data_IF_259908063569
#
_entry.id   IF_259908063569
#
_cell.length_a   1.000
_cell.length_b   1.000
_cell.length_c   1.000
_cell.angle_alpha   90.00
_cell.angle_beta   90.00
_cell.angle_gamma   90.00
#
_symmetry.space_group_name_H-M   'P 1'
#
loop_
_entity.id
_entity.type
_entity.pdbx_description
1 polymer ?
#
# COMPACT_ATOMS: atom_id res chain seq x y z
N UNK A 1 29.53 -69.23 -23.28
CA UNK A 1 27.77 -68.82 -23.15
C UNK A 1 27.75 -67.60 -22.29
N UNK A 2 27.45 -66.71 -22.67
CA UNK A 2 27.69 -65.28 -22.00
C UNK A 2 26.70 -65.60 -20.63
N UNK A 3 27.25 -65.23 -19.93
CA UNK A 3 26.41 -64.89 -18.27
C UNK A 3 25.41 -63.64 -18.74
N UNK A 4 24.14 -63.98 -18.02
CA UNK A 4 23.40 -63.40 -17.74
C UNK A 4 23.38 -62.30 -17.41
N UNK A 5 22.92 -60.89 -17.78
CA UNK A 5 23.26 -59.61 -17.27
C UNK A 5 22.28 -59.52 -15.62
N UNK A 6 22.83 -59.90 -14.45
CA UNK A 6 22.28 -59.22 -13.14
C UNK A 6 20.93 -58.16 -13.36
N UNK A 7 19.88 -58.43 -12.83
CA UNK A 7 19.00 -57.31 -13.00
C UNK A 7 18.88 -56.61 -12.07
N UNK A 8 18.94 -55.20 -12.96
CA UNK A 8 18.93 -53.85 -12.84
C UNK A 8 17.76 -53.23 -12.07
N UNK A 9 17.65 -52.51 -10.99
CA UNK A 9 16.52 -52.10 -10.38
C UNK A 9 16.90 -50.36 -10.21
N UNK A 10 16.25 -49.69 -10.70
CA UNK A 10 16.43 -47.92 -10.68
C UNK A 10 16.00 -47.60 -9.28
N UNK A 11 16.35 -46.97 -8.40
CA UNK A 11 16.33 -46.68 -6.90
C UNK A 11 15.91 -44.99 -7.41
N UNK A 12 14.44 -44.52 -7.15
CA UNK A 12 14.87 -42.92 -7.27
C UNK A 12 14.09 -42.65 -5.59
N UNK A 13 14.09 -41.22 -5.70
CA UNK A 13 13.47 -40.70 -4.29
C UNK A 13 12.16 -40.69 -3.85
N UNK A 14 11.58 -41.02 -4.45
CA UNK A 14 10.32 -42.11 -3.80
C UNK A 14 9.55 -43.15 -3.73
N UNK A 15 10.83 -43.97 -3.89
CA UNK A 15 11.11 -45.29 -4.22
C UNK A 15 11.01 -45.80 -1.98
N UNK A 16 9.36 -46.36 -2.05
CA UNK A 16 9.94 -47.06 -0.78
C UNK A 16 10.65 -48.24 -0.14
N UNK A 17 11.02 -49.06 0.66
CA UNK A 17 11.45 -49.53 1.23
C UNK A 17 10.90 -51.07 0.70
N UNK A 18 9.93 -51.11 1.13
CA UNK A 18 8.93 -52.73 0.96
C UNK A 18 9.07 -52.71 -0.93
N UNK A 19 8.56 -52.14 -1.44
CA UNK A 19 8.77 -51.65 -2.88
C UNK A 19 10.08 -52.51 -3.63
N UNK A 20 11.40 -52.16 -3.12
CA UNK A 20 12.58 -52.64 -3.16
C UNK A 20 12.98 -54.28 -2.51
N UNK A 21 12.10 -54.57 -1.51
CA UNK A 21 12.49 -56.21 -1.34
C UNK A 21 11.28 -56.76 -2.18
N UNK A 22 10.52 -56.53 -2.33
CA UNK A 22 10.03 -57.39 -3.28
C UNK A 22 10.28 -57.15 -5.08
N UNK A 23 11.21 -56.22 -5.27
CA UNK A 23 11.14 -56.04 -6.19
C UNK A 23 12.63 -57.15 -6.56
N UNK A 24 13.71 -57.28 -5.26
CA UNK A 24 14.79 -57.81 -4.84
C UNK A 24 14.69 -59.18 -4.99
N UNK A 25 13.70 -59.60 -4.29
CA UNK A 25 12.66 -61.15 -4.31
C UNK A 25 11.95 -61.54 -5.51
N UNK A 26 11.81 -60.90 -6.03
CA UNK A 26 11.30 -61.43 -7.56
C UNK A 26 11.92 -60.99 -8.70
N UNK A 27 13.04 -60.54 -8.60
CA UNK A 27 14.57 -59.98 -9.93
C UNK A 27 14.88 -61.50 -10.17
N UNK A 28 14.79 -62.10 -11.55
CA UNK A 28 15.59 -63.37 -12.35
C UNK A 28 16.96 -63.18 -11.68
N UNK A 29 17.72 -64.17 -11.35
CA UNK A 29 19.25 -64.28 -11.27
C UNK A 29 19.54 -63.89 -9.72
N UNK A 30 20.50 -64.57 -9.57
CA UNK A 30 21.62 -64.57 -8.38
C UNK A 30 22.29 -63.43 -7.69
N UNK A 31 22.34 -61.64 -8.85
CA UNK A 31 22.63 -61.23 -9.19
C UNK A 31 21.70 -60.06 -9.11
N UNK A 32 21.91 -58.76 -8.29
CA UNK A 32 20.28 -57.77 -8.41
C UNK A 32 21.67 -56.16 -8.40
N UNK A 33 21.63 -55.00 -9.08
CA UNK A 33 22.38 -54.64 -9.12
C UNK A 33 20.84 -52.76 -9.06
N UNK A 34 21.25 -52.48 -8.10
CA UNK A 34 20.61 -51.35 -7.68
C UNK A 34 21.64 -49.81 -8.21
N UNK A 35 20.74 -49.49 -9.36
CA UNK A 35 20.93 -48.46 -10.05
C UNK A 35 20.57 -47.05 -9.82
N UNK A 36 21.16 -46.20 -9.03
CA UNK A 36 21.20 -44.64 -8.37
C UNK A 36 21.81 -43.30 -8.88
N UNK A 37 20.77 -42.70 -9.51
CA UNK A 37 21.58 -41.91 -10.47
C UNK A 37 20.64 -40.35 -9.60
N UNK A 38 20.33 -40.57 -8.79
CA UNK A 38 19.99 -39.29 -7.95
C UNK A 38 19.80 -39.47 -6.37
N UNK A 39 19.19 -38.94 -5.99
CA UNK A 39 18.68 -38.99 -4.33
C UNK A 39 17.94 -40.40 -3.77
N UNK A 40 18.18 -40.81 -2.97
CA UNK A 40 17.52 -42.41 -2.68
C UNK A 40 17.76 -42.65 -1.06
N UNK A 41 16.84 -41.59 -0.18
CA UNK A 41 16.89 -41.47 0.71
C UNK A 41 16.90 -43.26 1.79
N UNK A 42 16.25 -44.33 1.16
CA UNK A 42 16.02 -45.18 1.69
C UNK A 42 16.81 -45.91 1.29
N UNK A 43 18.51 -45.86 0.86
CA UNK A 43 19.59 -46.32 0.89
C UNK A 43 20.69 -45.53 1.85
N UNK A 44 20.17 -44.70 2.82
CA UNK A 44 20.86 -43.83 3.35
C UNK A 44 21.12 -44.28 5.10
N UNK A 45 19.40 -44.63 4.87
CA UNK A 45 19.00 -45.20 6.61
C UNK A 45 19.68 -46.96 6.67
N UNK A 46 20.84 -47.06 7.58
CA UNK A 46 21.59 -48.19 7.54
C UNK A 46 20.51 -49.68 8.09
N UNK A 47 19.19 -49.01 9.10
CA UNK A 47 18.29 -49.84 8.82
C UNK A 47 17.67 -50.37 7.59
N UNK A 48 17.26 -49.48 6.53
CA UNK A 48 16.74 -49.84 5.26
C UNK A 48 18.04 -50.96 4.57
N UNK A 49 19.05 -50.28 4.55
CA UNK A 49 20.25 -51.51 4.18
C UNK A 49 20.35 -52.43 4.65
N UNK A 50 20.57 -52.97 6.08
CA UNK A 50 20.93 -54.08 6.32
C UNK A 50 19.14 -55.52 6.67
N UNK A 51 18.11 -54.21 6.16
CA UNK A 51 16.90 -54.87 6.09
C UNK A 51 16.81 -55.45 4.61
N UNK A 52 17.77 -54.96 3.30
CA UNK A 52 17.59 -55.23 2.27
C UNK A 52 19.02 -56.45 1.71
N UNK A 53 20.16 -56.15 2.58
CA UNK A 53 20.51 -57.59 2.73
C UNK A 53 20.30 -58.86 3.25
N UNK A 54 19.53 -58.74 4.82
CA UNK A 54 18.75 -60.12 4.81
C UNK A 54 17.91 -60.31 4.13
N UNK A 55 16.64 -59.79 3.30
CA UNK A 55 16.20 -60.36 2.39
C UNK A 55 17.11 -60.85 1.08
N UNK A 56 17.68 -60.26 0.70
CA UNK A 56 18.75 -60.93 -0.42
C UNK A 56 19.32 -61.95 0.36
N UNK A 57 20.32 -62.36 1.37
CA UNK A 57 20.52 -62.93 1.54
C UNK A 57 19.77 -64.52 1.64
N UNK A 58 18.56 -64.20 2.25
CA UNK A 58 17.58 -65.35 2.59
C UNK A 58 16.89 -65.52 1.15
N UNK A 59 16.72 -64.98 0.09
CA UNK A 59 16.46 -65.61 -0.96
C UNK A 59 18.09 -66.02 -2.38
N UNK A 60 18.96 -65.86 -1.62
CA UNK A 60 20.30 -66.13 -2.32
C UNK A 60 20.91 -65.75 -3.55
N UNK A 61 20.49 -64.22 -3.06
CA UNK A 61 20.92 -63.14 -4.22
C UNK A 61 22.07 -62.40 -3.69
N UNK A 62 22.92 -61.72 -4.18
CA UNK A 62 23.97 -60.48 -3.75
C UNK A 62 23.49 -59.14 -4.79
N UNK A 63 23.39 -58.43 -3.68
CA UNK A 63 23.32 -56.96 -4.04
C UNK A 63 24.68 -56.33 -4.41
N UNK A 64 24.43 -55.93 -5.39
CA UNK A 64 25.10 -54.23 -6.19
C UNK A 64 24.57 -53.06 -6.11
N UNK A 65 25.41 -52.13 -5.84
CA UNK A 65 25.34 -50.99 -6.53
C UNK A 65 26.10 -50.56 -7.53
N UNK A 66 25.40 -49.19 -7.98
CA UNK A 66 25.39 -48.58 -9.30
C UNK A 66 24.97 -47.64 -8.91
N UNK A 67 26.06 -46.41 -8.74
CA UNK A 67 25.73 -44.87 -8.10
C UNK A 67 26.89 -44.04 -8.35
N UNK A 68 26.57 -43.10 -8.96
CA UNK A 68 27.61 -41.81 -9.66
C UNK A 68 27.78 -41.36 -7.72
N UNK A 69 27.27 -41.33 -6.46
CA UNK A 69 27.15 -40.55 -5.51
C UNK A 69 28.71 -41.44 -4.77
N UNK A 70 29.87 -40.86 -4.63
CA UNK A 70 30.91 -41.34 -4.14
C UNK A 70 30.38 -41.58 -2.55
N UNK A 71 29.75 -40.98 -2.02
CA UNK A 71 29.69 -41.02 -0.32
C UNK A 71 28.66 -42.07 0.00
N UNK A 72 27.81 -42.51 -1.11
CA UNK A 72 26.68 -44.01 -0.51
C UNK A 72 27.59 -44.64 -0.77
N UNK A 73 28.50 -44.75 -1.65
CA UNK A 73 29.08 -45.99 -2.32
C UNK A 73 29.58 -46.54 -1.22
N UNK A 74 30.32 -45.40 -0.43
CA UNK A 74 31.56 -46.21 0.59
C UNK A 74 30.44 -46.42 2.23
N UNK A 75 29.72 -45.82 1.94
CA UNK A 75 28.34 -46.01 3.13
C UNK A 75 27.41 -47.59 2.72
N UNK A 76 27.17 -47.61 1.52
CA UNK A 76 26.71 -49.16 0.98
C UNK A 76 27.87 -50.41 1.14
N UNK A 77 29.19 -49.94 0.82
CA UNK A 77 29.85 -50.91 0.94
C UNK A 77 30.56 -51.64 2.38
N UNK A 78 30.44 -50.29 3.46
CA UNK A 78 30.40 -50.80 5.23
C UNK A 78 29.44 -52.11 5.38
N UNK A 79 28.23 -52.05 4.68
CA UNK A 79 27.23 -53.17 4.41
C UNK A 79 27.16 -54.11 3.83
N UNK A 80 28.36 -54.43 3.06
CA UNK A 80 29.49 -55.33 2.44
C UNK A 80 28.50 -55.48 0.90
N UNK A 81 27.68 -54.40 0.38
CA UNK A 81 27.40 -53.82 -0.82
C UNK A 81 28.11 -53.31 -1.90
N UNK A 82 28.92 -54.21 -2.49
CA UNK A 82 29.98 -53.45 -3.31
C UNK A 82 29.72 -53.27 -5.08
N UNK A 83 30.44 -52.21 -5.35
CA UNK A 83 30.03 -51.47 -6.36
C UNK A 83 29.71 -52.35 -7.78
N UNK A 84 28.90 -52.09 -9.04
CA UNK A 84 28.88 -53.23 -10.29
C UNK A 84 30.29 -52.90 -11.03
N UNK A 85 30.94 -51.58 -11.09
CA UNK A 85 32.65 -51.63 -11.69
C UNK A 85 33.39 -52.79 -11.10
N UNK A 86 33.38 -53.29 -9.77
CA UNK A 86 34.36 -54.36 -9.40
C UNK A 86 34.36 -55.42 -10.30
N UNK A 87 33.76 -55.84 -10.90
CA UNK A 87 34.32 -57.07 -11.17
C UNK A 87 35.41 -57.82 -11.86
N UNK A 88 36.08 -58.38 -11.42
CA UNK A 88 36.99 -59.35 -11.47
C UNK A 88 36.70 -60.58 -10.60
N UNK A 89 35.93 -61.37 -11.53
CA UNK A 89 35.81 -62.77 -11.38
C UNK A 89 36.35 -63.82 -9.82
N UNK A 90 35.29 -64.10 -9.37
CA UNK A 90 35.32 -64.71 -8.33
C UNK A 90 34.05 -65.63 -8.50
N UNK A 91 33.69 -67.20 -8.98
CA UNK A 91 32.10 -67.50 -8.49
C UNK A 91 31.93 -68.42 -7.37
N UNK A 92 30.95 -68.27 -6.83
CA UNK A 92 30.54 -68.36 -5.61
C UNK A 92 29.35 -69.64 -5.86
N UNK A 93 29.33 -70.73 -5.54
CA UNK A 93 28.30 -71.72 -5.53
C UNK A 93 27.26 -71.43 -4.76
N UNK A 94 26.21 -71.55 -5.01
CA UNK A 94 24.79 -70.97 -4.12
C UNK A 94 24.80 -72.18 -2.78
N UNK A 95 25.20 -71.51 -1.78
CA UNK A 95 24.93 -72.30 -0.41
C UNK A 95 23.24 -72.36 -0.17
N UNK A 96 22.69 -73.12 -0.22
CA UNK A 96 21.30 -73.56 0.14
C UNK A 96 21.39 -73.53 1.79
N UNK A 97 20.85 -72.23 2.45
CA UNK A 97 20.50 -72.25 4.11
C UNK A 97 19.06 -73.20 3.92
N UNK A 98 19.07 -73.98 4.69
CA UNK A 98 17.74 -75.07 5.30
C UNK A 98 17.22 -73.74 6.19
N UNK A 99 15.36 -73.77 6.37
CA UNK A 99 15.41 -73.19 7.60
C UNK A 99 15.54 -73.72 9.16
N UNK A 100 16.13 -73.47 9.53
CA UNK A 100 15.94 -73.79 11.35
C UNK A 100 14.25 -73.78 11.75
N UNK A 101 13.98 -75.33 11.91
CA UNK A 101 12.60 -75.39 12.53
C UNK A 101 12.54 -74.38 13.78
N UNK A 102 11.33 -73.60 13.71
CA UNK A 102 10.77 -73.23 15.23
C UNK A 102 10.06 -74.23 15.87
N UNK A 103 10.49 -75.06 16.83
CA UNK A 103 9.71 -75.48 17.90
C UNK A 103 8.94 -75.54 18.38
N UNK A 104 8.03 -74.66 18.49
CA UNK A 104 7.04 -74.53 20.28
C UNK A 104 7.15 -75.57 20.82
N UNK A 105 8.11 -75.20 22.16
CA UNK A 105 7.75 -75.85 23.27
C UNK A 105 6.49 -75.85 23.77
N UNK A 106 5.74 -76.84 24.20
CA UNK A 106 4.64 -77.19 24.87
C UNK A 106 3.72 -76.49 25.99
N UNK A 107 4.55 -75.60 26.85
CA UNK A 107 4.20 -74.64 27.43
C UNK A 107 4.16 -73.27 26.99
N UNK A 108 4.50 -72.71 25.97
CA UNK A 108 4.08 -71.81 24.80
C UNK A 108 2.84 -71.95 24.45
N UNK A 109 2.40 -73.34 23.74
CA UNK A 109 1.12 -73.60 23.64
C UNK A 109 -0.28 -73.56 24.84
N UNK A 110 0.30 -73.11 26.45
CA UNK A 110 -0.42 -73.35 27.17
C UNK A 110 -0.40 -71.69 27.93
N UNK A 111 1.00 -70.94 27.97
CA UNK A 111 1.23 -69.71 28.06
C UNK A 111 0.35 -68.80 27.61
N UNK A 112 0.49 -68.44 26.05
CA UNK A 112 -0.82 -67.67 25.58
C UNK A 112 -1.87 -67.49 25.69
N UNK A 113 -2.45 -68.79 25.31
CA UNK A 113 -3.85 -68.74 25.58
C UNK A 113 -4.25 -68.18 27.32
N UNK A 114 -3.16 -68.20 28.11
CA UNK A 114 -3.40 -68.16 29.62
C UNK A 114 -2.90 -66.91 29.82
N UNK A 115 -1.89 -65.97 29.16
CA UNK A 115 -2.20 -64.47 29.03
C UNK A 115 -3.05 -63.95 27.97
N UNK A 116 -3.70 -64.16 27.48
CA UNK A 116 -4.82 -64.00 26.46
C UNK A 116 -6.27 -64.21 27.48
N UNK A 117 -6.19 -65.08 28.04
CA UNK A 117 -7.21 -64.81 28.92
C UNK A 117 -7.12 -64.06 30.29
N UNK A 118 -5.82 -63.82 30.54
CA UNK A 118 -5.41 -62.60 31.55
C UNK A 118 -4.95 -61.54 31.11
N UNK A 119 -5.19 -61.50 30.02
CA UNK A 119 -5.61 -60.05 29.07
C UNK A 119 -6.97 -59.75 29.34
N UNK A 120 -8.02 -61.01 28.89
CA UNK A 120 -9.06 -60.46 28.62
C UNK A 120 -9.93 -60.45 29.67
N UNK A 121 -9.41 -61.29 31.16
CA UNK A 121 -9.80 -61.01 32.35
C UNK A 121 -9.42 -59.21 32.77
N UNK A 122 -8.32 -58.92 32.49
CA UNK A 122 -7.81 -57.67 32.88
C UNK A 122 -8.90 -56.43 32.05
N UNK A 123 -9.12 -57.06 30.86
CA UNK A 123 -9.86 -56.09 30.27
C UNK A 123 -11.16 -55.78 30.27
N UNK A 124 -11.94 -57.00 30.95
CA UNK A 124 -13.21 -57.16 31.18
C UNK A 124 -13.61 -56.54 32.47
N UNK A 125 -12.23 -56.44 33.38
CA UNK A 125 -12.52 -55.44 34.58
C UNK A 125 -12.05 -54.66 34.55
N UNK A 126 -11.31 -54.12 33.40
CA UNK A 126 -10.74 -52.60 33.58
C UNK A 126 -12.16 -51.61 33.94
N UNK A 127 -12.00 -50.99 34.54
CA UNK A 127 -12.98 -49.50 34.88
C UNK A 127 -13.30 -48.88 33.42
N UNK A 128 -14.48 -48.93 32.97
CA UNK A 128 -14.40 -48.47 31.87
C UNK A 128 -14.16 -46.75 32.55
N UNK A 129 -13.63 -45.43 32.01
CA UNK A 129 -13.53 -44.52 32.09
C UNK A 129 -15.01 -43.86 32.33
N UNK A 130 -14.97 -43.20 33.13
CA UNK A 130 -16.48 -41.60 33.52
C UNK A 130 -15.53 -40.65 32.84
N UNK A 131 -17.22 -40.42 31.59
CA UNK A 131 -17.27 -39.11 30.82
C UNK A 131 -18.44 -38.34 31.59
N UNK A 132 -17.28 -37.01 31.86
CA UNK A 132 -17.99 -36.12 32.67
C UNK A 132 -17.61 -34.46 31.26
N UNK A 133 -19.25 -34.45 30.62
CA UNK A 133 -19.35 -33.34 29.84
C UNK A 133 -20.01 -31.83 30.04
N UNK A 134 -18.48 -31.34 29.92
CA UNK A 134 -19.48 -29.77 30.98
C UNK A 134 -19.30 -28.41 30.25
N UNK A 135 -20.81 -28.46 30.21
CA UNK A 135 -20.91 -26.80 29.33
C UNK A 135 -20.53 -25.52 30.50
N UNK A 136 -19.62 -24.43 29.45
CA UNK A 136 -19.03 -23.89 29.97
C UNK A 136 -19.95 -22.33 30.52
N UNK A 137 -20.51 -21.61 31.21
CA UNK A 137 -21.24 -20.18 30.68
C UNK A 137 -20.63 -19.32 30.16
N UNK A 138 -21.26 -18.86 29.14
CA UNK A 138 -20.97 -18.14 27.89
C UNK A 138 -21.81 -16.46 28.16
N UNK A 139 -21.13 -15.65 28.03
CA UNK A 139 -21.43 -14.25 28.25
C UNK A 139 -20.73 -13.39 27.07
N UNK A 140 -22.09 -12.79 26.51
CA UNK A 140 -21.51 -11.58 25.46
C UNK A 140 -20.88 -10.83 26.08
N UNK A 141 -19.91 -10.37 25.63
CA UNK A 141 -18.98 -9.12 26.00
C UNK A 141 -18.95 -8.03 24.59
N UNK A 142 -19.15 -6.63 25.26
CA UNK A 142 -18.65 -5.76 24.25
C UNK A 142 -17.98 -4.19 24.43
N UNK A 143 -17.00 -4.01 24.95
CA UNK A 143 -16.25 -2.96 25.29
C UNK A 143 -16.12 -1.55 24.07
N UNK A 144 -15.51 -0.84 24.78
CA UNK A 144 -14.12 0.12 23.71
C UNK A 144 -13.00 0.03 24.08
N UNK A 145 -12.47 -0.20 23.60
CA UNK A 145 -10.98 -0.14 23.80
C UNK A 145 -10.04 1.06 23.02
N UNK A 146 -9.06 1.66 23.52
CA UNK A 146 -8.07 2.30 22.48
C UNK A 146 -7.23 1.77 22.16
N UNK A 147 -6.27 1.77 21.14
CA UNK A 147 -5.52 0.65 21.18
C UNK A 147 -4.47 1.92 20.42
N UNK A 148 -3.18 2.29 21.52
CA UNK A 148 -2.32 3.25 21.17
C UNK A 148 -1.54 2.77 20.16
N UNK A 149 -1.02 3.93 19.33
CA UNK A 149 -0.31 3.39 18.54
C UNK A 149 1.14 2.98 18.16
N UNK A 150 1.65 3.85 19.25
CA UNK A 150 2.92 2.51 19.62
C UNK A 150 2.94 1.42 19.78
N UNK A 151 1.92 0.70 19.92
CA UNK A 151 1.51 -0.69 19.69
C UNK A 151 1.26 -1.42 18.13
N UNK A 152 0.87 -0.18 17.18
CA UNK A 152 0.90 -0.63 16.20
C UNK A 152 2.21 -0.45 15.22
N UNK A 153 2.30 -1.69 14.20
CA UNK A 153 3.21 -2.08 12.90
C UNK A 153 2.47 -0.76 12.26
N UNK A 154 2.86 0.12 11.67
CA UNK A 154 2.48 1.13 10.70
C UNK A 154 3.22 0.99 9.71
N UNK A 155 2.47 0.93 8.20
CA UNK A 155 3.19 1.12 6.92
C UNK A 155 2.99 2.35 6.16
N UNK A 156 3.79 3.14 5.41
CA UNK A 156 3.09 4.29 4.70
C UNK A 156 2.39 4.10 3.86
N UNK A 157 1.37 4.31 2.92
CA UNK A 157 0.49 4.38 1.87
C UNK A 157 0.72 5.48 1.15
N UNK A 158 1.24 5.51 0.20
CA UNK A 158 1.56 6.75 -0.42
C UNK A 158 0.97 7.01 -2.01
N UNK A 159 0.00 8.05 -2.55
CA UNK A 159 -0.19 8.12 -3.20
C UNK A 159 -0.10 9.21 -4.21
N UNK A 160 -0.13 9.25 -5.26
CA UNK A 160 0.28 10.90 -6.27
C UNK A 160 -0.76 11.25 -7.44
N UNK A 161 -1.56 11.91 -7.27
CA UNK A 161 -2.55 12.75 -8.22
C UNK A 161 -2.37 13.94 -8.62
N UNK A 162 -3.36 14.43 -9.75
CA UNK A 162 -2.88 15.71 -10.30
C UNK A 162 -4.21 16.65 -9.74
N UNK A 163 -4.26 17.87 -9.60
CA UNK A 163 -4.96 18.73 -9.28
C UNK A 163 -4.83 19.84 -10.50
N UNK A 164 -5.87 20.57 -10.98
CA UNK A 164 -6.03 21.84 -12.34
C UNK A 164 -6.99 22.53 -11.54
N UNK A 165 -7.17 23.69 -11.82
CA UNK A 165 -8.00 25.44 -11.64
C UNK A 165 -7.45 25.67 -12.55
N UNK A 166 -8.99 26.80 -12.75
CA UNK A 166 -8.40 27.84 -13.41
C UNK A 166 -9.40 29.51 -13.14
N UNK A 167 -8.39 30.40 -13.23
CA UNK A 167 -8.98 31.53 -12.98
C UNK A 167 -8.96 32.74 -13.39
N UNK A 168 -9.98 33.77 -13.43
CA UNK A 168 -10.40 35.03 -14.71
C UNK A 168 -9.23 35.86 -14.24
N UNK A 169 -8.44 36.20 -15.09
CA UNK A 169 -7.32 37.30 -14.92
C UNK A 169 -7.70 38.83 -14.26
N UNK A 170 -7.54 39.38 -13.81
CA UNK A 170 -7.72 40.49 -13.27
C UNK A 170 -6.97 41.59 -13.27
N UNK A 171 -6.23 41.22 -13.79
CA UNK A 171 -5.37 43.30 -14.44
C UNK A 171 -5.81 43.33 -15.91
N UNK A 172 -5.18 44.71 -15.61
CA UNK A 172 -5.55 45.48 -16.54
C UNK A 172 -4.45 46.73 -17.49
N UNK A 173 -3.74 46.55 -18.28
CA UNK A 173 -2.90 47.31 -19.01
C UNK A 173 -3.70 48.00 -19.92
N UNK A 174 -2.62 49.09 -20.71
CA UNK A 174 -3.66 49.97 -21.86
C UNK A 174 -2.62 49.92 -23.06
N UNK A 175 -2.57 49.21 -23.83
CA UNK A 175 -1.74 49.71 -25.29
C UNK A 175 -1.75 50.60 -26.21
N UNK A 176 -1.09 51.62 -26.25
CA UNK A 176 -1.64 52.62 -27.22
C UNK A 176 -1.58 52.09 -28.79
N UNK A 177 -2.59 52.62 -29.54
CA UNK A 177 -3.18 51.97 -30.62
C UNK A 177 -3.00 52.80 -32.10
N UNK A 178 -3.50 53.94 -31.56
CA UNK A 178 -3.26 55.16 -32.70
C UNK A 178 -2.40 56.50 -32.08
N UNK A 179 -1.86 57.27 -32.83
CA UNK A 179 -1.58 58.83 -33.07
C UNK A 179 -2.60 59.74 -33.18
N UNK A 180 -2.60 60.68 -32.43
CA UNK A 180 -3.48 61.55 -32.43
C UNK A 180 -3.09 62.53 -33.72
N UNK A 181 -3.74 63.09 -34.18
CA UNK A 181 -4.18 63.91 -35.50
C UNK A 181 -4.59 65.14 -35.13
N UNK A 182 -4.09 66.08 -35.84
CA UNK A 182 -4.66 67.46 -36.08
C UNK A 182 -4.12 68.33 -36.83
N UNK A 183 -4.20 69.94 -37.02
CA UNK A 183 -3.62 70.92 -37.80
C UNK A 183 -3.00 71.48 -36.45
N UNK A 184 -1.88 72.87 -36.86
CA UNK A 184 -1.30 73.61 -35.82
C UNK A 184 -1.03 74.89 -37.14
N UNK A 185 -1.13 75.91 -36.40
CA UNK A 185 -0.90 77.58 -37.02
C UNK A 185 0.26 77.81 -36.36
N UNK A 186 0.72 78.23 -37.32
CA UNK A 186 2.39 78.39 -36.95
C UNK A 186 2.69 79.97 -37.29
N UNK A 187 2.80 80.73 -35.87
CA UNK A 187 2.84 82.22 -35.96
C UNK A 187 4.20 82.45 -36.31
N UNK A 188 4.31 83.51 -36.71
CA UNK A 188 5.96 84.36 -36.78
C UNK A 188 5.76 86.13 -36.65
N UNK A 189 6.70 86.47 -36.09
CA UNK A 189 5.93 88.02 -35.88
C UNK A 189 8.11 88.71 -36.27
N UNK A 190 8.81 88.03 -37.08
CA UNK A 190 9.85 88.43 -37.27
C UNK A 190 9.71 88.79 -38.77
N UNK A 191 10.17 89.73 -39.11
CA UNK A 191 10.18 90.53 -40.43
C UNK A 191 11.17 89.33 -41.62
N UNK A 192 11.30 88.21 -41.53
CA UNK A 192 12.03 86.80 -41.77
C UNK A 192 11.11 86.00 -41.92
N UNK A 193 10.42 85.37 -43.37
CA UNK A 193 10.12 84.07 -43.71
C UNK A 193 10.95 82.98 -43.21
N UNK A 194 10.34 81.79 -42.16
CA UNK A 194 10.82 81.11 -40.89
C UNK A 194 10.79 80.07 -42.10
N UNK A 195 11.75 78.97 -41.97
CA UNK A 195 11.49 77.52 -42.95
C UNK A 195 11.40 76.34 -42.52
N UNK A 196 9.90 76.19 -41.69
CA UNK A 196 10.08 74.72 -40.52
C UNK A 196 10.39 73.32 -41.79
N UNK A 197 11.33 72.56 -41.49
CA UNK A 197 11.20 71.54 -41.90
C UNK A 197 10.23 70.38 -41.37
N UNK A 198 9.76 69.53 -42.39
CA UNK A 198 9.13 68.53 -41.85
C UNK A 198 9.96 67.41 -40.22
N UNK A 199 8.95 67.29 -39.42
CA UNK A 199 9.65 66.75 -38.36
C UNK A 199 9.96 67.39 -37.60
N UNK A 200 10.13 68.71 -37.67
CA UNK A 200 9.95 69.72 -36.24
C UNK A 200 8.59 69.43 -34.77
N UNK A 201 9.27 69.64 -33.21
CA UNK A 201 8.59 68.86 -32.82
C UNK A 201 7.79 70.51 -32.43
N UNK A 202 6.64 70.41 -32.08
CA UNK A 202 5.81 71.30 -31.38
C UNK A 202 5.07 71.01 -29.97
N UNK A 203 5.28 71.80 -29.14
CA UNK A 203 4.67 71.13 -27.33
C UNK A 203 4.12 72.14 -26.50
N UNK A 204 3.12 71.42 -25.97
CA UNK A 204 2.49 71.88 -25.19
C UNK A 204 3.16 72.69 -24.32
N UNK A 205 2.10 73.94 -23.12
CA UNK A 205 2.99 73.75 -22.16
C UNK A 205 2.83 72.70 -20.80
N UNK A 206 2.08 71.57 -20.90
CA UNK A 206 1.88 70.22 -20.35
C UNK A 206 3.00 69.21 -20.97
N UNK A 207 4.08 69.96 -21.98
CA UNK A 207 5.28 68.50 -21.97
C UNK A 207 5.30 67.64 -23.47
N UNK A 208 3.96 67.43 -23.87
CA UNK A 208 2.98 66.82 -24.66
C UNK A 208 3.49 67.38 -26.42
N UNK A 209 4.56 66.54 -27.21
CA UNK A 209 4.93 66.94 -28.27
C UNK A 209 4.47 65.91 -29.39
N UNK A 210 4.29 66.64 -30.46
CA UNK A 210 3.69 66.63 -32.06
C UNK A 210 4.48 67.17 -33.19
N UNK A 211 5.09 65.89 -33.95
CA UNK A 211 5.74 66.25 -34.83
C UNK A 211 5.16 66.74 -36.35
N UNK A 212 5.74 67.25 -37.09
CA UNK A 212 5.07 68.18 -38.20
C UNK A 212 5.21 67.06 -39.13
N UNK A 213 4.23 67.29 -40.40
CA UNK A 213 3.87 65.93 -41.46
C UNK A 213 5.01 66.19 -42.44
N UNK A 214 4.57 67.89 -42.59
CA UNK A 214 5.14 68.32 -43.72
C UNK A 214 6.36 69.45 -43.84
N UNK A 215 6.59 69.75 -44.36
CA UNK A 215 7.46 71.01 -44.50
C UNK A 215 6.91 72.08 -45.06
N UNK A 216 6.58 73.30 -43.81
CA UNK A 216 5.93 74.38 -44.27
C UNK A 216 7.02 75.68 -44.12
N UNK A 217 6.81 76.84 -44.60
CA UNK A 217 7.79 78.03 -44.69
C UNK A 217 6.42 79.09 -44.36
N UNK A 218 6.88 79.35 -43.07
CA UNK A 218 6.02 80.46 -42.10
C UNK A 218 6.60 82.39 -42.70
N UNK A 219 5.59 82.96 -43.62
CA UNK A 219 5.77 84.39 -44.08
C UNK A 219 6.52 85.20 -43.04
N UNK A 220 7.05 86.25 -43.05
CA UNK A 220 7.25 87.53 -42.23
C UNK A 220 6.48 88.31 -41.95
N UNK A 221 5.91 89.01 -40.56
CA UNK A 221 4.86 89.65 -40.31
C UNK A 221 4.88 90.78 -41.86
N UNK A 222 3.37 90.96 -42.48
CA UNK A 222 3.28 92.51 -42.87
C UNK A 222 3.00 93.43 -42.25
N UNK A 223 3.50 94.83 -41.98
CA UNK A 223 3.14 96.08 -41.49
C UNK A 223 2.60 96.77 -43.17
N UNK A 224 0.35 96.55 -42.60
CA UNK A 224 -0.71 97.25 -43.03
C UNK A 224 -0.10 99.20 -43.24
N UNK A 225 -0.39 99.22 -44.29
CA UNK A 225 0.13 101.02 -44.22
C UNK A 225 -1.39 101.66 -44.83
N UNK A 226 -2.04 102.98 -44.45
CA UNK A 226 -3.05 103.80 -44.79
C UNK A 226 -2.64 105.26 -45.11
N UNK A 227 -2.77 105.23 -46.68
CA UNK A 227 -1.60 106.55 -46.83
C UNK A 227 -0.66 107.06 -46.50
N UNK A 228 0.22 106.00 -46.34
CA UNK A 228 1.62 105.76 -46.10
C UNK A 228 1.67 105.59 -44.29
N UNK A 229 0.44 105.89 -43.65
CA UNK A 229 0.55 105.83 -41.94
C UNK A 229 0.48 104.24 -42.05
N UNK A 230 1.44 102.81 -40.86
CA UNK A 230 1.30 102.50 -40.86
C UNK A 230 0.37 102.12 -39.48
N UNK A 231 -0.60 101.70 -40.22
CA UNK A 231 -2.26 101.11 -39.36
C UNK A 231 -2.02 99.58 -38.37
N UNK A 232 -1.08 98.92 -38.78
CA UNK A 232 -1.56 97.66 -38.28
C UNK A 232 -0.36 96.77 -38.35
N UNK A 233 0.15 95.74 -37.53
CA UNK A 233 1.11 94.29 -37.92
C UNK A 233 0.00 93.26 -37.75
N UNK A 234 0.06 92.40 -39.31
CA UNK A 234 -0.10 91.19 -39.26
C UNK A 234 1.10 90.19 -39.19
N UNK A 235 1.03 89.09 -38.19
CA UNK A 235 1.77 88.14 -38.19
C UNK A 235 1.82 87.28 -39.42
N UNK A 236 2.66 86.97 -40.05
CA UNK A 236 2.86 85.69 -40.87
C UNK A 236 2.47 84.59 -40.04
N UNK A 237 1.33 83.86 -41.02
CA UNK A 237 0.51 82.64 -40.59
C UNK A 237 0.75 81.35 -41.91
N UNK A 238 0.97 80.18 -40.95
CA UNK A 238 0.86 79.02 -42.02
C UNK A 238 0.40 77.63 -40.95
N UNK A 239 -0.30 77.15 -41.51
CA UNK A 239 -1.19 75.73 -41.25
C UNK A 239 -0.23 74.41 -41.40
N UNK A 240 0.60 74.12 -40.78
CA UNK A 240 0.64 72.77 -40.76
C UNK A 240 -0.06 71.15 -40.04
N UNK A 241 -0.14 69.86 -40.56
CA UNK A 241 -0.46 68.74 -40.18
C UNK A 241 0.45 68.69 -39.40
N UNK A 242 -0.14 67.76 -37.87
CA UNK A 242 1.01 67.29 -36.77
C UNK A 242 -0.04 65.91 -36.40
N UNK A 243 1.44 65.53 -36.09
CA UNK A 243 1.08 63.86 -35.74
C UNK A 243 1.61 63.58 -34.22
N UNK A 244 1.12 62.74 -33.28
CA UNK A 244 1.41 62.98 -31.87
C UNK A 244 2.63 62.07 -31.63
N UNK A 245 4.17 62.39 -30.98
CA UNK A 245 4.96 61.60 -30.86
C UNK A 245 4.67 60.13 -29.97
N UNK A 246 3.88 60.44 -29.33
CA UNK A 246 3.63 59.34 -28.56
C UNK A 246 1.91 58.76 -28.68
N UNK A 247 1.77 57.90 -29.54
CA UNK A 247 0.46 57.40 -29.60
C UNK A 247 -0.17 57.40 -28.48
N UNK A 248 -1.72 57.00 -28.03
CA UNK A 248 -2.51 57.10 -27.45
C UNK A 248 -3.31 57.54 -27.19
N UNK A 249 -4.51 57.60 -26.22
CA UNK A 249 -5.14 58.87 -25.45
C UNK A 249 -4.74 60.02 -25.22
N UNK A 250 -3.33 59.80 -24.57
CA UNK A 250 -2.89 60.91 -23.87
C UNK A 250 -2.55 61.91 -24.95
N UNK A 251 -2.42 61.51 -26.64
CA UNK A 251 -1.92 62.79 -27.08
C UNK A 251 -2.82 63.39 -27.75
N UNK A 252 -4.83 62.85 -27.17
CA UNK A 252 -5.42 63.99 -27.62
C UNK A 252 -5.66 65.40 -26.72
N UNK A 253 -5.69 66.25 -27.39
CA UNK A 253 -5.43 67.60 -26.93
C UNK A 253 -6.77 68.48 -26.99
N UNK A 254 -7.17 69.65 -26.26
CA UNK A 254 -8.56 70.20 -26.80
C UNK A 254 -7.23 71.77 -27.63
N UNK A 255 -8.12 72.06 -28.36
CA UNK A 255 -8.14 73.73 -29.29
C UNK A 255 -6.92 74.63 -28.04
N UNK A 256 -5.96 75.33 -28.41
CA UNK A 256 -5.13 76.08 -27.99
C UNK A 256 -4.39 75.78 -26.87
N UNK A 257 -3.94 74.15 -27.39
CA UNK A 257 -2.91 73.77 -25.90
C UNK A 257 -1.68 73.62 -26.53
N UNK A 258 -1.45 73.64 -27.64
CA UNK A 258 0.03 73.97 -28.12
C UNK A 258 0.75 75.43 -28.39
N UNK A 259 2.09 75.61 -28.01
CA UNK A 259 1.88 77.00 -27.70
C UNK A 259 3.94 77.06 -28.00
N UNK A 260 4.38 76.08 -27.84
CA UNK A 260 5.68 76.09 -28.40
C UNK A 260 5.98 75.65 -29.70
N UNK A 261 7.46 76.19 -30.61
CA UNK A 261 8.17 74.93 -31.22
C UNK A 261 9.35 75.06 -31.11
N UNK A 262 9.35 74.01 -30.88
CA UNK A 262 11.11 73.13 -30.48
C UNK A 262 11.97 73.73 -31.15
N UNK A 263 13.23 74.39 -31.06
CA UNK A 263 14.27 74.90 -31.74
C UNK A 263 13.98 76.06 -32.64
N UNK A 264 13.09 76.66 -33.00
CA UNK A 264 12.86 78.22 -33.43
C UNK A 264 11.60 79.02 -31.87
N UNK A 265 12.64 79.63 -31.24
CA UNK A 265 11.91 80.78 -30.21
C UNK A 265 11.43 81.81 -30.70
N UNK A 266 11.65 82.37 -31.98
CA UNK A 266 10.52 83.20 -32.58
C UNK A 266 9.13 83.07 -33.45
N UNK A 267 9.01 81.35 -32.99
CA UNK A 267 8.00 81.15 -33.87
C UNK A 267 6.82 80.91 -32.55
N UNK A 268 5.59 80.60 -32.74
CA UNK A 268 4.53 80.71 -31.80
C UNK A 268 3.21 79.91 -32.35
N UNK A 269 3.20 78.50 -31.93
CA UNK A 269 2.84 77.58 -32.39
C UNK A 269 0.78 77.87 -31.83
N UNK A 270 0.18 77.26 -32.26
CA UNK A 270 -1.00 77.51 -31.55
C UNK A 270 -2.10 76.03 -32.44
N UNK A 271 -2.91 75.71 -31.99
CA UNK A 271 -3.78 74.71 -32.52
C UNK A 271 -5.19 74.95 -32.63
N UNK A 272 -5.68 75.96 -33.81
CA UNK A 272 -7.61 76.32 -33.77
C UNK A 272 -8.53 75.36 -33.31
N UNK A 273 -7.91 73.45 -33.77
CA UNK A 273 -8.80 72.80 -33.26
C UNK A 273 -8.57 71.77 -32.47
N UNK A 274 -8.79 71.02 -31.48
CA UNK A 274 -8.51 70.37 -31.04
C UNK A 274 -7.65 68.73 -31.97
N UNK A 275 -6.88 68.50 -31.28
CA UNK A 275 -5.92 67.25 -31.56
C UNK A 275 -6.90 66.34 -31.37
N UNK A 276 -7.07 64.90 -32.51
CA UNK A 276 -8.09 64.07 -31.79
C UNK A 276 -7.30 62.76 -32.26
N UNK A 277 -7.99 61.65 -32.19
CA UNK A 277 -7.89 60.50 -33.26
C UNK A 277 -6.78 59.82 -31.97
N UNK A 278 -6.37 59.88 -31.38
CA UNK A 278 -5.39 59.23 -30.05
C UNK A 278 -6.24 58.06 -29.81
N UNK A 279 -6.32 56.77 -29.87
CA UNK A 279 -6.97 55.70 -28.85
C UNK A 279 -6.14 54.62 -28.25
N UNK A 280 -6.45 54.28 -27.09
CA UNK A 280 -5.65 53.07 -26.59
C UNK A 280 -6.15 51.70 -26.61
N UNK A 281 -5.74 50.81 -26.08
CA UNK A 281 -6.83 49.31 -26.12
C UNK A 281 -6.35 48.54 -24.98
N UNK A 282 -7.89 48.53 -24.55
CA UNK A 282 -7.33 47.67 -22.52
C UNK A 282 -7.18 46.25 -23.16
N UNK A 283 -5.91 46.18 -22.59
CA UNK A 283 -5.68 44.55 -22.77
C UNK A 283 -6.10 43.86 -21.33
N UNK A 284 -6.61 42.37 -21.07
CA UNK A 284 -6.21 41.83 -19.61
C UNK A 284 -5.21 41.24 -19.56
N UNK A 285 -4.33 41.41 -18.70
CA UNK A 285 -3.42 40.79 -18.09
C UNK A 285 -3.05 39.87 -16.42
N UNK A 286 -2.62 38.97 -16.86
CA UNK A 286 -2.16 38.39 -15.56
C UNK A 286 -1.56 39.51 -14.25
N UNK A 287 -1.83 39.24 -13.07
CA UNK A 287 -1.47 39.79 -11.69
C UNK A 287 -0.43 38.49 -11.28
N UNK A 288 0.52 38.69 -10.19
CA UNK A 288 0.67 38.36 -9.08
C UNK A 288 -0.20 38.42 -8.32
N UNK A 289 -1.23 38.54 -7.74
CA UNK A 289 -2.01 38.21 -7.12
C UNK A 289 -3.14 37.14 -7.61
N UNK A 290 -3.02 36.97 -9.12
CA UNK A 290 -4.19 35.96 -9.48
C UNK A 290 -3.56 34.49 -9.59
N UNK A 291 -2.03 34.64 -9.72
CA UNK A 291 -1.09 33.81 -9.52
C UNK A 291 -1.02 33.41 -7.92
N UNK A 292 -0.91 33.68 -7.11
CA UNK A 292 -1.45 33.56 -5.44
C UNK A 292 -2.77 33.04 -5.15
N UNK A 293 -3.85 33.72 -5.92
CA UNK A 293 -4.74 33.32 -5.60
C UNK A 293 -5.42 31.97 -5.88
N UNK A 294 -4.68 31.80 -7.45
CA UNK A 294 -4.54 30.38 -7.98
C UNK A 294 -4.00 29.43 -7.00
N UNK A 295 -2.70 29.61 -6.49
CA UNK A 295 -1.92 28.69 -5.58
C UNK A 295 -2.94 28.24 -4.66
N UNK A 296 -3.34 29.29 -4.25
CA UNK A 296 -4.40 28.97 -2.60
C UNK A 296 -5.45 28.10 -2.75
N UNK A 297 -6.17 28.49 -4.30
CA UNK A 297 -7.49 27.09 -4.43
C UNK A 297 -6.82 26.24 -5.00
N UNK A 298 -5.91 25.85 -5.35
CA UNK A 298 -5.54 24.49 -5.95
C UNK A 298 -4.66 23.56 -4.13
N UNK A 299 -3.84 24.78 -3.68
CA UNK A 299 -4.37 24.06 -1.95
C UNK A 299 -5.24 23.78 -1.09
N UNK A 300 -6.33 23.92 -1.33
CA UNK A 300 -7.36 24.02 -1.10
C UNK A 300 -8.45 22.46 -1.51
N UNK A 301 -8.00 22.45 -3.03
CA UNK A 301 -8.76 21.32 -3.78
C UNK A 301 -7.75 20.19 -3.21
N UNK A 302 -6.19 20.14 -2.88
CA UNK A 302 -5.13 18.98 -3.18
C UNK A 302 -5.49 18.60 -1.27
N UNK A 303 -5.84 19.67 0.00
CA UNK A 303 -6.67 19.71 0.83
C UNK A 303 -8.10 18.80 1.02
N UNK A 304 -8.39 18.85 0.48
CA UNK A 304 -9.76 17.99 -0.12
C UNK A 304 -9.85 16.77 -0.72
N UNK A 305 -9.60 16.88 -1.64
CA UNK A 305 -9.42 15.51 -2.35
C UNK A 305 -7.93 14.31 -1.59
N UNK A 306 -7.15 14.97 -1.45
CA UNK A 306 -6.14 13.87 -0.43
C UNK A 306 -6.94 12.60 0.42
N UNK A 307 -7.74 12.88 1.32
CA UNK A 307 -8.34 11.63 1.54
C UNK A 307 -9.25 10.75 0.82
N UNK A 308 -9.56 11.64 0.26
CA UNK A 308 -10.60 10.93 -0.81
C UNK A 308 -9.64 9.98 -2.04
N UNK A 309 -8.85 10.26 -2.28
CA UNK A 309 -7.56 9.91 -3.22
C UNK A 309 -7.05 8.69 -2.58
N UNK A 310 -6.56 9.21 -1.65
CA UNK A 310 -6.24 7.86 -0.62
C UNK A 310 -6.96 7.08 -0.22
N UNK A 311 -8.08 6.78 0.16
CA UNK A 311 -9.00 5.98 0.60
C UNK A 311 -9.31 5.04 -0.83
N UNK A 312 -9.08 5.88 -1.77
CA UNK A 312 -9.89 4.68 -3.35
C UNK A 312 -8.50 3.78 -3.42
N UNK A 313 -7.30 3.70 -3.11
CA UNK A 313 -6.17 3.19 -3.29
C UNK A 313 -5.58 2.28 -1.62
N UNK A 314 -6.44 2.33 -1.19
CA UNK A 314 -6.20 1.45 0.58
C UNK A 314 -6.62 0.20 0.37
N UNK A 315 -6.00 -0.77 0.35
CA UNK A 315 -6.30 -2.39 0.51
C UNK A 315 -7.49 -2.80 1.67
N UNK A 316 -8.26 -3.66 1.50
CA UNK A 316 -9.59 -3.66 2.11
C UNK A 316 -9.16 -4.55 3.25
N UNK A 317 -7.86 -4.91 3.34
CA UNK A 317 -7.17 -5.32 5.00
C UNK A 317 -6.44 -4.44 5.72
N UNK A 318 -6.53 -3.20 5.37
CA UNK A 318 -5.76 -2.12 6.16
C UNK A 318 -6.78 -1.04 6.26
N UNK A 319 -6.07 -0.27 7.54
CA UNK A 319 -6.64 0.71 8.36
C UNK A 319 -6.05 1.72 7.96
N UNK A 320 -6.23 3.09 7.41
CA UNK A 320 -5.62 4.37 6.91
C UNK A 320 -6.10 4.89 8.24
N UNK A 321 -4.83 5.54 9.29
CA UNK A 321 -4.89 6.56 9.98
C UNK A 321 -4.70 8.12 9.67
N UNK A 322 -6.16 8.23 8.91
CA UNK A 322 -6.48 9.72 8.40
C UNK A 322 -6.24 10.77 9.60
N UNK A 323 -6.41 10.80 10.75
CA UNK A 323 -5.54 12.42 11.37
C UNK A 323 -4.10 12.53 11.27
N UNK A 324 -2.99 11.46 10.53
CA UNK A 324 -1.95 11.54 10.25
C UNK A 324 -1.44 12.00 9.16
N UNK A 325 -2.69 11.89 7.90
CA UNK A 325 -2.42 12.06 6.73
C UNK A 325 -1.39 13.78 6.64
N UNK A 326 -0.79 13.36 5.44
CA UNK A 326 0.11 14.10 5.33
C UNK A 326 0.24 14.71 4.03
N UNK A 327 0.09 15.74 3.29
CA UNK A 327 0.45 16.09 1.96
C UNK A 327 1.16 17.12 1.51
N UNK A 328 1.92 17.21 0.04
CA UNK A 328 2.50 18.14 -0.24
C UNK A 328 2.44 18.31 -1.81
N UNK A 329 2.37 19.66 -1.91
CA UNK A 329 2.21 20.27 -3.37
C UNK A 329 3.24 20.38 -4.30
N UNK A 330 3.74 19.97 -5.34
CA UNK A 330 4.90 19.44 -6.09
C UNK A 330 4.23 19.77 -6.98
N UNK A 331 5.62 20.15 -8.38
CA UNK A 331 5.35 20.43 -9.72
C UNK A 331 4.22 22.03 -10.15
N UNK A 332 4.56 23.20 -9.51
CA UNK A 332 3.25 23.70 -9.72
C UNK A 332 3.63 24.53 -10.52
N UNK A 333 2.48 24.64 -11.45
CA UNK A 333 2.59 25.33 -13.24
C UNK A 333 1.62 25.95 -13.34
N UNK A 334 1.86 27.82 -13.01
CA UNK A 334 1.00 28.27 -13.43
C UNK A 334 1.06 29.13 -14.69
N UNK A 335 -0.03 29.34 -15.77
CA UNK A 335 0.54 29.93 -16.70
C UNK A 335 -0.93 30.85 -17.25
N UNK A 336 -0.98 31.86 -17.84
CA UNK A 336 0.18 32.57 -18.09
C UNK A 336 0.82 33.20 -17.07
N UNK A 337 2.53 33.78 -17.50
CA UNK A 337 2.92 34.26 -16.42
C UNK A 337 2.74 35.70 -16.12
N UNK A 338 2.66 36.60 -14.46
CA UNK A 338 2.18 37.62 -14.33
C UNK A 338 2.65 38.58 -15.31
N UNK A 339 1.93 39.65 -15.81
CA UNK A 339 2.07 40.53 -17.06
C UNK A 339 2.26 40.53 -18.11
N UNK A 340 1.89 38.89 -19.07
CA UNK A 340 1.35 38.38 -19.84
C UNK A 340 -0.05 38.74 -20.48
N UNK A 341 -0.89 38.85 -21.51
CA UNK A 341 -1.92 38.95 -22.04
C UNK A 341 -2.69 37.61 -22.14
N UNK A 342 -3.46 37.72 -21.00
CA UNK A 342 -4.40 36.66 -21.19
C UNK A 342 -5.79 36.82 -20.58
N UNK A 343 -6.83 36.53 -20.47
CA UNK A 343 -8.20 36.35 -20.03
C UNK A 343 -8.38 35.51 -18.86
N UNK A 344 -7.81 34.20 -18.49
CA UNK A 344 -7.77 33.07 -17.98
C UNK A 344 -5.95 33.16 -17.39
N UNK A 345 -6.06 32.50 -16.34
CA UNK A 345 -4.77 32.01 -15.47
C UNK A 345 -5.36 30.16 -15.36
N UNK A 346 -4.36 29.09 -16.01
CA UNK A 346 -4.59 28.11 -15.51
C UNK A 346 -3.39 27.36 -14.50
N UNK A 347 -3.86 26.65 -13.72
CA UNK A 347 -3.34 26.03 -12.86
C UNK A 347 -2.58 24.74 -12.80
N UNK A 348 -2.20 23.93 -12.75
CA UNK A 348 -1.86 22.46 -12.51
C UNK A 348 -0.80 22.01 -11.49
N UNK A 349 -0.92 21.70 -10.55
CA UNK A 349 -0.09 20.86 -9.30
C UNK A 349 0.03 19.52 -8.95
N UNK A 350 1.10 18.95 -9.05
CA UNK A 350 1.00 17.08 -8.27
C UNK A 350 0.80 17.11 -6.96
N UNK A 351 0.22 16.32 -6.19
CA UNK A 351 -0.31 16.16 -5.20
C UNK A 351 0.27 14.73 -4.50
N UNK A 352 1.29 14.62 -3.56
CA UNK A 352 1.36 13.22 -3.02
C UNK A 352 1.31 13.52 -1.44
N UNK A 353 0.18 12.74 -1.58
CA UNK A 353 -0.41 12.01 -0.14
C UNK A 353 0.31 11.25 0.25
N UNK A 354 0.52 11.23 2.02
CA UNK A 354 1.39 10.21 2.52
C UNK A 354 0.14 9.91 3.95
N UNK A 355 0.03 8.76 4.32
CA UNK A 355 -0.62 8.48 5.48
C UNK A 355 -0.54 6.94 5.68
N UNK A 356 -0.13 6.90 7.32
CA UNK A 356 0.38 5.54 7.51
C UNK A 356 -1.00 4.66 7.86
N UNK A 357 -0.79 3.24 7.57
CA UNK A 357 -1.65 2.55 7.25
C UNK A 357 -1.62 1.18 8.37
N UNK A 358 -2.14 0.58 9.07
CA UNK A 358 -2.21 -0.54 10.40
C UNK A 358 -2.55 -1.82 9.42
N UNK A 359 -2.59 -2.96 9.62
CA UNK A 359 -3.46 -3.86 8.91
C UNK A 359 -3.98 -4.50 9.96
N UNK A 360 -5.73 -4.96 9.60
CA UNK A 360 -6.49 -5.47 10.43
C UNK A 360 -6.08 -6.54 11.01
N UNK A 361 -5.19 -7.38 11.13
CA UNK A 361 -5.20 -8.45 11.81
C UNK A 361 -3.83 -7.93 12.63
N UNK A 362 -3.16 -7.06 12.86
CA UNK A 362 -2.62 -5.83 13.94
C UNK A 362 -2.70 -5.43 14.64
N UNK A 363 -4.08 -5.02 14.28
CA UNK A 363 -4.87 -4.12 15.24
C UNK A 363 -6.12 -5.48 16.08
N UNK A 364 -6.54 -6.01 15.56
CA UNK A 364 -7.09 -7.55 16.17
C UNK A 364 -6.12 -8.17 17.16
N UNK A 365 -4.77 -8.08 16.78
CA UNK A 365 -4.27 -9.17 17.70
C UNK A 365 -3.46 -8.31 19.49
N UNK A 366 -3.83 -6.87 18.88
CA UNK A 366 -3.13 -5.98 20.19
C UNK A 366 -4.52 -5.65 20.53
N UNK A 367 -5.63 -5.18 20.44
CA UNK A 367 -6.98 -5.76 20.87
C UNK A 367 -7.40 -6.60 21.54
N UNK A 368 -6.95 -7.63 21.04
CA UNK A 368 -7.04 -8.71 21.76
C UNK A 368 -6.27 -9.09 23.06
N UNK A 369 -4.73 -8.82 23.01
CA UNK A 369 -4.07 -8.81 24.12
C UNK A 369 -4.64 -7.55 25.11
N UNK A 370 -5.57 -6.40 24.73
CA UNK A 370 -5.68 -5.18 26.09
C UNK A 370 -7.43 -6.06 26.59
N UNK A 371 -8.14 -6.76 26.02
CA UNK A 371 -9.00 -7.68 26.11
C UNK A 371 -8.39 -8.40 27.33
N UNK A 372 -7.38 -9.57 27.26
CA UNK A 372 -7.02 -10.25 27.94
C UNK A 372 -6.58 -9.52 29.16
N UNK A 373 -5.63 -8.43 28.91
CA UNK A 373 -5.14 -7.83 30.23
C UNK A 373 -6.18 -7.45 30.93
N UNK A 374 -7.59 -6.60 30.40
CA UNK A 374 -8.36 -6.13 31.57
C UNK A 374 -9.47 -7.39 32.10
N UNK A 375 -9.34 -8.60 31.73
CA UNK A 375 -10.36 -9.39 32.46
C UNK A 375 -9.27 -10.37 33.23
N UNK A 376 -7.86 -9.93 33.64
CA UNK A 376 -6.78 -10.76 34.65
C UNK A 376 -7.36 -9.69 36.12
N UNK A 377 -7.94 -10.89 36.87
CA UNK A 377 -7.33 -11.94 37.48
C UNK A 377 -8.68 -12.90 37.00
N UNK A 378 -9.58 -12.64 36.42
CA UNK A 378 -10.74 -13.33 36.32
C UNK A 378 -10.15 -14.86 35.32
N UNK A 379 -10.29 -16.37 35.79
CA UNK A 379 -9.97 -17.23 34.58
C UNK A 379 -11.22 -17.19 33.47
N UNK A 380 -11.53 -16.60 32.62
CA UNK A 380 -12.08 -16.64 31.32
C UNK A 380 -11.33 -16.48 30.15
N UNK A 381 -11.84 -16.74 29.20
CA UNK A 381 -11.03 -16.76 27.14
C UNK A 381 -11.97 -15.74 27.05
N UNK A 382 -11.59 -15.52 25.74
CA UNK A 382 -12.67 -14.83 24.84
C UNK A 382 -12.61 -15.53 23.98
N UNK A 383 -13.98 -15.68 22.99
CA UNK A 383 -14.06 -16.66 22.02
C UNK A 383 -14.57 -16.11 21.00
N UNK A 384 -14.84 -15.91 19.72
CA UNK A 384 -15.31 -15.63 18.24
C UNK A 384 -14.76 -13.45 18.99
N UNK A 385 -13.73 -13.30 18.83
CA UNK A 385 -13.24 -11.71 18.82
C UNK A 385 -13.65 -11.13 17.57
N UNK A 386 -14.63 -9.96 17.72
CA UNK A 386 -14.60 -9.57 16.70
C UNK A 386 -14.37 -8.03 17.16
N UNK A 387 -13.44 -7.46 15.84
CA UNK A 387 -13.00 -6.07 16.09
C UNK A 387 -13.61 -5.09 15.45
N UNK A 388 -14.27 -3.98 15.48
CA UNK A 388 -15.03 -3.05 14.50
C UNK A 388 -14.39 -1.77 14.77
N UNK A 389 -13.82 -0.86 13.78
CA UNK A 389 -13.05 0.10 14.20
C UNK A 389 -14.36 1.73 14.26
N UNK A 390 -14.29 2.00 15.34
CA UNK A 390 -15.40 2.95 15.39
C UNK A 390 -15.02 4.74 15.07
N UNK A 391 -12.97 4.98 15.69
CA UNK A 391 -12.50 6.34 15.14
C UNK A 391 -11.02 6.24 15.54
N UNK A 392 -10.95 6.56 14.55
CA UNK A 392 -9.40 6.89 14.19
C UNK A 392 -8.66 8.16 15.07
N UNK A 393 -8.03 8.16 16.22
CA UNK A 393 -7.19 9.10 16.26
C UNK A 393 -6.03 9.22 16.74
N UNK A 394 -5.33 10.64 16.43
CA UNK A 394 -3.71 10.94 16.61
C UNK A 394 -3.37 10.05 17.55
N UNK A 395 -3.61 9.69 18.67
CA UNK A 395 -2.69 9.15 19.58
C UNK A 395 -3.05 7.20 19.73
N UNK A 396 -4.28 6.43 18.74
CA UNK A 396 -4.37 5.42 18.28
C UNK A 396 -5.83 5.27 17.84
N UNK A 397 -6.55 3.87 18.03
CA UNK A 397 -7.67 3.21 17.05
C UNK A 397 -8.52 2.90 18.20
N UNK A 398 -9.68 3.72 18.02
CA UNK A 398 -10.82 3.43 19.12
C UNK A 398 -11.48 2.40 18.58
N UNK A 399 -11.26 1.17 19.16
CA UNK A 399 -12.09 0.09 18.42
C UNK A 399 -13.39 -0.43 19.40
N UNK A 400 -14.61 -1.09 18.65
CA UNK A 400 -15.11 -1.81 19.74
C UNK A 400 -15.03 -3.41 19.13
N UNK A 401 -14.71 -3.53 20.84
CA UNK A 401 -14.21 -5.00 20.40
C UNK A 401 -15.26 -6.14 21.22
N UNK A 402 -15.63 -6.51 21.05
CA UNK A 402 -16.80 -7.81 20.54
C UNK A 402 -16.26 -9.14 20.77
N UNK A 403 -17.18 -10.20 21.64
CA UNK A 403 -16.91 -11.65 21.76
C UNK A 403 -17.58 -12.48 22.83
N UNK A 404 -17.42 -13.76 22.95
CA UNK A 404 -18.03 -14.60 23.59
C UNK A 404 -17.10 -14.75 25.30
N UNK A 405 -17.32 -14.28 26.74
CA UNK A 405 -16.60 -14.50 27.26
C UNK A 405 -17.05 -16.02 27.92
N UNK A 406 -15.91 -16.75 27.73
CA UNK A 406 -16.02 -18.18 28.14
C UNK A 406 -15.33 -18.80 29.29
N UNK A 407 -15.65 -18.96 30.44
CA UNK A 407 -15.21 -19.64 31.96
C UNK A 407 -13.80 -20.49 31.43
N UNK A 408 -12.58 -20.45 31.73
CA UNK A 408 -11.31 -21.03 32.01
C UNK A 408 -11.90 -21.77 32.95
N UNK A 409 -12.27 -23.07 32.79
CA UNK A 409 -12.20 -24.59 33.26
C UNK A 409 -10.98 -25.44 33.43
N UNK A 410 -10.33 -25.38 34.77
CA UNK A 410 -9.58 -26.36 34.93
C UNK A 410 -9.81 -27.92 34.79
N UNK A 411 -9.70 -28.72 33.78
CA UNK A 411 -9.90 -29.98 33.21
C UNK A 411 -9.40 -30.89 34.77
N UNK A 412 -8.33 -30.69 34.65
CA UNK A 412 -6.98 -31.32 35.97
C UNK A 412 -8.34 -31.44 37.32
N UNK A 413 -8.00 -29.80 37.62
CA UNK A 413 -8.34 -29.62 39.19
C UNK A 413 -9.92 -29.61 39.29
N UNK A 414 -10.89 -29.83 38.22
CA UNK A 414 -12.16 -30.75 38.33
C UNK A 414 -12.02 -31.49 38.38
N UNK A 415 -11.55 -32.61 37.64
CA UNK A 415 -11.41 -33.97 38.17
C UNK A 415 -10.36 -34.26 39.49
N UNK A 416 -9.55 -33.77 39.75
CA UNK A 416 -9.42 -33.90 41.33
C UNK A 416 -10.56 -33.24 42.40
N UNK A 417 -11.03 -32.40 42.24
CA UNK A 417 -12.43 -31.73 43.14
C UNK A 417 -13.59 -32.88 43.16
N UNK A 418 -13.42 -33.81 42.40
CA UNK A 418 -14.76 -34.77 42.21
C UNK A 418 -14.07 -36.08 42.43
N UNK A 419 -12.83 -36.80 42.56
CA UNK A 419 -12.11 -38.02 42.46
C UNK A 419 -12.69 -38.65 43.56
N UNK A 420 -13.36 -39.85 43.66
CA UNK A 420 -13.43 -40.95 44.59
C UNK A 420 -14.98 -39.90 45.47
N UNK A 421 -15.83 -39.33 45.29
CA UNK A 421 -16.72 -38.87 45.69
C UNK A 421 -18.18 -39.49 44.90
N UNK A 422 -19.18 -39.66 46.08
CA UNK A 422 -20.34 -40.11 45.24
C UNK A 422 -20.65 -39.13 44.19
N UNK A 423 -21.93 -39.31 43.27
CA UNK A 423 -22.43 -39.09 42.26
C UNK A 423 -23.22 -37.77 42.63
N UNK A 424 -23.89 -37.63 43.78
CA UNK A 424 -25.08 -37.12 44.25
C UNK A 424 -24.07 -35.72 44.69
N UNK A 425 -23.13 -35.71 45.55
CA UNK A 425 -21.76 -35.36 46.34
C UNK A 425 -21.05 -34.14 44.82
N UNK A 426 -20.79 -35.40 44.34
CA UNK A 426 -20.00 -34.57 42.75
C UNK A 426 -20.53 -33.59 41.99
N UNK A 427 -21.82 -33.97 41.78
CA UNK A 427 -23.08 -32.90 40.97
C UNK A 427 -22.96 -31.77 41.63
N UNK A 428 -23.44 -32.10 43.43
CA UNK A 428 -23.70 -30.48 43.79
C UNK A 428 -22.06 -29.85 44.10
N UNK A 429 -21.05 -30.33 44.06
CA UNK A 429 -19.57 -29.63 43.85
C UNK A 429 -19.23 -28.76 42.45
N UNK A 430 -20.02 -29.63 41.15
CA UNK A 430 -19.67 -29.44 39.83
C UNK A 430 -20.87 -27.65 39.69
N UNK A 431 -22.01 -27.81 40.48
CA UNK A 431 -23.42 -27.09 40.38
C UNK A 431 -22.88 -25.59 40.72
N UNK A 432 -21.66 -25.78 42.64
CA UNK A 432 -21.44 -24.46 43.33
C UNK A 432 -19.84 -23.99 42.51
N UNK A 433 -19.48 -24.78 41.08
CA UNK A 433 -18.06 -24.25 40.84
C UNK A 433 -18.49 -23.23 39.77
N UNK A 434 -17.76 -22.03 39.98
CA UNK A 434 -17.85 -20.65 39.41
C UNK A 434 -17.41 -21.09 37.93
N UNK A 435 -18.80 -20.51 37.10
CA UNK A 435 -18.54 -20.76 35.30
C UNK A 435 -18.79 -21.81 34.90
N UNK A 436 -19.27 -22.90 35.83
CA UNK A 436 -19.80 -24.19 34.69
C UNK A 436 -21.33 -23.64 34.97
N UNK A 437 -21.98 -24.01 33.48
CA UNK A 437 -23.59 -24.08 33.31
C UNK A 437 -24.93 -24.64 33.63
N UNK A 438 -24.02 -25.65 32.30
CA UNK A 438 -24.45 -27.33 32.84
C UNK A 438 -23.76 -28.05 32.79
N UNK A 439 -24.17 -29.89 33.23
CA UNK A 439 -22.76 -30.76 33.21
C UNK A 439 -23.66 -32.46 33.17
N UNK A 440 -23.18 -33.01 32.44
CA UNK A 440 -23.44 -34.38 31.88
C UNK A 440 -22.10 -35.24 32.85
N UNK A 441 -23.31 -36.49 33.69
CA UNK A 441 -22.03 -37.35 34.37
C UNK A 441 -22.79 -38.78 33.68
N UNK A 442 -21.84 -39.17 32.96
CA UNK A 442 -21.85 -40.91 32.21
C UNK A 442 -21.00 -41.40 33.10
N UNK A 443 -21.52 -42.03 34.15
CA UNK A 443 -20.78 -42.82 34.73
C UNK A 443 -21.11 -44.57 35.07
N UNK A 444 -21.93 -44.67 33.71
CA UNK A 444 -22.86 -46.15 33.75
C UNK A 444 -23.38 -46.62 34.66
N UNK A 445 -23.54 -47.67 35.43
CA UNK A 445 -23.77 -48.04 36.74
C UNK A 445 -23.49 -47.95 37.84
N UNK A 446 -22.09 -46.93 37.81
CA UNK A 446 -21.44 -46.97 39.11
C UNK A 446 -22.21 -46.12 40.71
N UNK A 447 -22.27 -45.92 41.53
CA UNK A 447 -22.44 -45.03 42.52
C UNK A 447 -21.60 -43.97 42.75
N UNK A 448 -20.44 -44.31 42.50
CA UNK A 448 -19.28 -43.48 43.03
C UNK A 448 -18.47 -43.47 41.87
N UNK A 449 -17.56 -42.47 41.82
CA UNK A 449 -16.71 -41.61 40.92
C UNK A 449 -15.33 -42.48 41.32
N UNK A 450 -14.70 -43.00 40.56
CA UNK A 450 -13.25 -43.59 40.27
C UNK A 450 -12.28 -42.71 41.17
N UNK A 451 -11.32 -43.34 42.24
CA UNK A 451 -10.67 -42.22 43.04
C UNK A 451 -9.29 -41.93 42.23
N UNK A 452 -8.85 -42.72 41.24
CA UNK A 452 -7.38 -42.43 39.93
C UNK A 452 -8.45 -41.76 38.68
N UNK A 453 -7.90 -40.58 39.07
CA UNK A 453 -7.99 -39.34 38.19
C UNK A 453 -7.95 -39.70 36.57
N UNK A 454 -6.89 -40.08 36.18
CA UNK A 454 -7.03 -41.11 34.87
C UNK A 454 -7.82 -41.77 34.53
N UNK A 455 -9.36 -42.34 35.14
CA UNK A 455 -10.60 -43.30 34.75
C UNK A 455 -11.44 -42.00 34.63
N UNK A 456 -10.96 -40.42 35.53
CA UNK A 456 -12.10 -39.29 34.67
C UNK A 456 -11.29 -38.68 33.66
N UNK A 457 -12.79 -38.55 32.67
CA UNK A 457 -12.45 -37.70 31.30
C UNK A 457 -13.20 -36.23 31.38
N UNK A 458 -12.73 -35.28 31.64
CA UNK A 458 -13.80 -34.16 31.17
C UNK A 458 -13.79 -33.65 30.19
N UNK A 459 -14.99 -33.46 29.42
CA UNK A 459 -14.47 -32.85 28.04
C UNK A 459 -15.32 -31.68 28.40
N UNK A 460 -15.16 -30.32 28.21
CA UNK A 460 -15.51 -29.33 27.81
C UNK A 460 -16.06 -28.87 26.35
N UNK A 461 -17.72 -28.93 26.40
CA UNK A 461 -18.23 -28.65 25.28
C UNK A 461 -18.32 -27.09 24.84
N UNK A 462 -17.62 -26.49 23.77
CA UNK A 462 -17.53 -24.94 23.03
C UNK A 462 -19.09 -24.78 22.47
N UNK A 463 -19.93 -25.89 22.36
CA UNK A 463 -21.20 -25.00 22.16
C UNK A 463 -22.14 -26.01 22.34
N UNK A 464 -23.70 -25.45 22.97
CA UNK A 464 -24.84 -26.15 23.25
C UNK A 464 -25.09 -26.92 21.57
N UNK A 465 -24.39 -27.99 21.54
CA UNK A 465 -25.66 -28.86 20.20
C UNK A 465 -27.11 -28.86 20.85
N UNK A 466 -27.93 -27.89 20.27
CA UNK A 466 -29.17 -27.54 20.42
C UNK A 466 -29.88 -28.63 19.92
N UNK A 467 -29.95 -30.03 20.52
CA UNK A 467 -31.15 -30.86 20.41
C UNK A 467 -32.12 -30.38 20.40
N UNK A 468 -32.39 -29.97 19.15
CA UNK A 468 -33.85 -29.54 18.79
C UNK A 468 -34.65 -30.95 19.33
N UNK A 469 -35.34 -30.69 19.96
CA UNK A 469 -36.59 -31.84 20.52
C UNK A 469 -37.93 -31.35 19.77
N UNK A 470 -38.40 -32.33 19.49
CA UNK A 470 -39.49 -32.22 18.40
C UNK A 470 -40.41 -31.52 18.66
#
# INVERSE_FOLDING_TARGET
>A
MVAAPGARINVTADTRINHLVRAIESAPGSSVVLVVRGSAPVLEAAANVKLLQFYAERSGKELRVDTDQPQLRAFLAEYGIRSAEDAAEIPREPVAVKPRGFRPRWYHLAAVPLLIIGLGYLAYYAPEPVRITIVPQVRPFSDEFLVPLADLATTELKVSFTVTDELAASGRTSEPLAAARGSVVLINDTPQAVKVPKGTLVATAGGQTFATLDAVTVPARVTEYFHEIPVGIRAGQAEVRVEAVEKGTHGNIAAHRIVNVVGFAELKAVNPEPITGGRDRELTVVTQADHDLLRERLEKLAAGRAESELNLVVPTDQIVLAPLLSWDLSDVQLQPDPGQQAGIVQGKAVVTAVAPCVAAEVLAQQAGRLVETQLQPLPMQVNNLAVQVKTVLAEGIVCQVSGQLVSHISTGELAALIAGRPINQASSLLSAQPGVESFEIDAGKRNKLPRNQQYIQVQVISEPEVVALQ
#
